data_IF_714782148811
#
_entry.id   IF_714782148811
#
_cell.length_a   1.000
_cell.length_b   1.000
_cell.length_c   1.000
_cell.angle_alpha   90.00
_cell.angle_beta   90.00
_cell.angle_gamma   90.00
#
_symmetry.space_group_name_H-M   'P 1'
#
loop_
_entity.id
_entity.type
_entity.pdbx_description
1 polymer ?
#
# COMPACT_ATOMS: atom_id res chain seq x y z
N UNK A 1 -13.23 -18.97 5.18
CA UNK A 1 -12.92 -17.59 4.71
C UNK A 1 -11.88 -16.62 5.60
N UNK A 2 -10.85 -16.63 4.64
CA UNK A 2 -9.93 -15.76 5.82
C UNK A 2 -10.49 -14.73 6.36
N UNK A 3 -10.42 -14.33 7.93
CA UNK A 3 -10.73 -13.28 8.40
C UNK A 3 -10.26 -11.69 7.81
N UNK A 4 -11.11 -11.17 6.90
CA UNK A 4 -10.72 -10.02 6.36
C UNK A 4 -10.59 -8.95 7.34
N UNK A 5 -9.69 -8.65 8.25
CA UNK A 5 -9.55 -7.71 9.39
C UNK A 5 -8.86 -6.75 8.55
N UNK A 6 -8.06 -6.80 7.81
CA UNK A 6 -7.56 -5.00 8.02
C UNK A 6 -7.41 -4.97 5.78
N UNK A 7 -7.08 -4.22 5.31
CA UNK A 7 -6.76 -3.55 3.69
C UNK A 7 -5.22 -4.04 3.80
N UNK A 8 -4.93 -5.12 2.83
CA UNK A 8 -3.88 -5.22 2.43
C UNK A 8 -3.15 -4.36 1.42
N UNK A 9 -2.06 -3.51 1.67
CA UNK A 9 -1.23 -3.01 0.18
C UNK A 9 -0.24 -3.39 0.05
N UNK A 10 0.24 -4.31 -0.91
CA UNK A 10 1.66 -4.75 -1.15
C UNK A 10 2.65 -3.79 -2.11
N UNK A 11 3.49 -3.71 -1.31
CA UNK A 11 4.70 -3.15 -2.20
C UNK A 11 5.63 -4.13 -2.87
N UNK A 12 6.52 -3.80 -4.02
CA UNK A 12 6.95 -4.40 -4.98
C UNK A 12 8.02 -3.80 -5.69
N UNK A 13 9.58 -4.04 -5.77
CA UNK A 13 9.98 -3.08 -6.40
C UNK A 13 9.99 -3.79 -8.22
N UNK A 14 9.61 -2.25 -9.03
CA UNK A 14 9.43 -2.97 -10.28
C UNK A 14 11.06 -3.21 -11.51
N UNK A 15 11.14 -4.57 -11.99
CA UNK A 15 12.25 -5.10 -12.09
C UNK A 15 12.65 -4.33 -13.17
N UNK A 16 14.18 -4.38 -13.60
CA UNK A 16 15.00 -3.20 -14.13
C UNK A 16 14.67 -1.61 -14.12
N UNK A 17 13.70 -1.50 -13.10
CA UNK A 17 13.49 -0.13 -12.71
C UNK A 17 14.69 0.45 -11.47
N UNK A 18 15.46 0.72 -10.81
CA UNK A 18 15.89 1.03 -9.59
C UNK A 18 15.24 2.18 -9.58
N UNK A 19 14.92 2.46 -8.32
CA UNK A 19 14.30 2.97 -7.06
C UNK A 19 12.57 3.15 -7.52
N UNK A 20 12.06 2.68 -8.32
CA UNK A 20 10.56 2.34 -8.83
C UNK A 20 10.23 0.99 -8.05
N UNK A 21 8.80 1.36 -7.64
CA UNK A 21 7.71 0.47 -7.12
C UNK A 21 6.19 0.20 -7.44
N UNK A 22 5.86 -0.67 -7.16
CA UNK A 22 4.57 -0.62 -7.50
C UNK A 22 3.70 -1.03 -5.96
N UNK A 23 3.04 -0.42 -5.67
CA UNK A 23 1.65 -0.75 -4.33
C UNK A 23 0.45 -1.44 -5.18
N UNK A 24 0.02 -2.45 -4.23
CA UNK A 24 -1.23 -2.81 -5.49
C UNK A 24 -2.08 -3.39 -3.98
N UNK A 25 -3.33 -3.33 -4.38
CA UNK A 25 -4.50 -3.87 -3.93
C UNK A 25 -5.25 -4.83 -4.80
N UNK A 26 -5.31 -6.33 -4.18
CA UNK A 26 -6.37 -7.15 -4.21
C UNK A 26 -7.96 -7.30 -4.07
N UNK A 27 -8.60 -6.57 -4.73
CA UNK A 27 -9.98 -6.51 -4.18
C UNK A 27 -10.74 -8.13 -5.04
N UNK A 28 -10.70 -8.74 -3.90
CA UNK A 28 -11.31 -9.97 -4.67
C UNK A 28 -13.01 -10.48 -4.82
N UNK A 29 -13.83 -9.17 -4.31
CA UNK A 29 -14.95 -8.80 -4.70
C UNK A 29 -15.34 -8.59 -5.57
N UNK A 30 -14.52 -7.65 -6.03
CA UNK A 30 -14.52 -6.83 -7.51
C UNK A 30 -14.16 -7.85 -8.60
N UNK A 31 -13.26 -8.55 -8.29
CA UNK A 31 -12.05 -9.61 -8.94
C UNK A 31 -11.44 -8.71 -9.99
N UNK A 32 -10.62 -7.55 -8.84
CA UNK A 32 -9.54 -6.53 -9.88
C UNK A 32 -8.46 -6.40 -8.99
N UNK A 33 -7.83 -5.51 -9.43
CA UNK A 33 -6.58 -5.12 -8.77
C UNK A 33 -6.11 -3.79 -8.99
N UNK A 34 -5.98 -2.62 -8.10
CA UNK A 34 -5.42 -1.15 -8.44
C UNK A 34 -4.56 -1.21 -8.08
N UNK A 35 -3.43 -0.77 -8.23
CA UNK A 35 -1.97 -0.56 -8.43
C UNK A 35 -1.90 1.31 -8.98
N UNK A 36 -0.50 1.56 -8.06
CA UNK A 36 0.50 2.44 -8.09
C UNK A 36 1.42 2.60 -8.61
N UNK A 37 2.10 2.93 -9.58
CA UNK A 37 3.31 2.99 -9.94
C UNK A 37 3.95 4.57 -8.86
N UNK A 38 5.16 4.04 -7.73
CA UNK A 38 5.53 5.25 -7.37
C UNK A 38 7.29 5.18 -7.47
N UNK A 39 8.06 6.18 -7.45
CA UNK A 39 9.78 6.55 -6.74
C UNK A 39 9.63 6.58 -5.49
N UNK A 40 11.49 6.24 -5.27
CA UNK A 40 11.71 6.00 -3.99
C UNK A 40 11.53 7.57 -3.40
N UNK A 41 10.99 8.42 -3.40
CA UNK A 41 10.88 10.15 -3.36
C UNK A 41 10.04 10.32 -2.50
N UNK A 42 9.61 12.26 -1.86
CA UNK A 42 8.39 12.09 -1.09
C UNK A 42 7.16 12.27 -2.05
N UNK A 43 7.16 12.44 -2.87
CA UNK A 43 6.54 12.57 -4.00
C UNK A 43 5.52 10.80 -4.34
N UNK A 44 6.64 9.89 -4.12
CA UNK A 44 6.08 8.80 -4.30
C UNK A 44 5.72 8.52 -3.19
N UNK A 45 6.04 9.11 -1.59
CA UNK A 45 5.37 8.74 -0.67
C UNK A 45 3.93 9.42 -0.28
N UNK A 46 3.94 10.50 -0.72
CA UNK A 46 2.15 10.60 -1.42
C UNK A 46 1.75 10.51 -1.71
N UNK A 47 1.95 9.99 -3.28
CA UNK A 47 1.17 8.84 -4.21
C UNK A 47 1.06 7.71 -3.63
N UNK A 48 2.05 6.88 -3.08
CA UNK A 48 1.43 5.97 -1.70
C UNK A 48 0.31 6.52 -0.76
N UNK A 49 0.20 7.25 -0.16
CA UNK A 49 -0.36 7.97 1.03
C UNK A 49 -1.99 8.12 0.50
N UNK A 50 -2.32 8.81 -1.01
CA UNK A 50 -3.25 9.03 -1.51
C UNK A 50 -3.67 7.72 -1.92
N UNK A 51 -3.45 6.68 -2.29
CA UNK A 51 -3.99 5.43 -3.19
C UNK A 51 -3.92 4.70 -1.68
N UNK A 52 -3.42 4.72 -0.44
CA UNK A 52 -4.25 3.87 0.54
C UNK A 52 -4.79 4.61 0.97
N UNK A 53 -5.44 6.13 1.38
CA UNK A 53 -6.15 6.71 1.45
C UNK A 53 -7.85 6.26 0.60
N UNK A 54 -7.78 6.51 -0.42
CA UNK A 54 -8.54 6.09 -2.00
C UNK A 54 -9.06 4.96 -1.48
N UNK A 55 -8.46 3.88 -0.94
CA UNK A 55 -8.52 2.43 -1.46
C UNK A 55 -9.33 2.32 0.49
N UNK A 56 -8.93 2.77 1.50
CA UNK A 56 -9.36 2.64 2.63
C UNK A 56 -11.00 3.40 2.51
N UNK A 57 -11.02 4.84 1.76
CA UNK A 57 -12.32 5.82 2.13
C UNK A 57 -13.54 4.83 1.21
N UNK A 58 -13.05 4.10 -0.08
CA UNK A 58 -14.09 3.46 -0.92
C UNK A 58 -14.55 2.11 -0.07
N UNK A 59 -13.37 0.76 0.39
CA UNK A 59 -13.34 -0.06 0.35
C UNK A 59 -13.10 -0.31 2.54
N UNK A 60 -12.87 0.39 3.21
CA UNK A 60 -12.55 0.25 4.16
C UNK A 60 -13.79 -0.14 5.04
N UNK A 61 -15.21 0.07 5.03
CA UNK A 61 -16.11 -0.43 5.06
C UNK A 61 -17.14 -1.70 5.12
N UNK A 62 -15.98 -2.54 4.08
CA UNK A 62 -16.31 -3.54 3.95
C UNK A 62 -15.13 -4.71 4.53
N UNK A 63 -14.38 -4.02 5.62
CA UNK A 63 -13.50 -4.87 6.62
C UNK A 63 -13.70 -4.31 7.92
N UNK A 64 -13.17 -5.42 8.43
CA UNK A 64 -13.27 -5.27 10.20
C UNK A 64 -12.75 -3.79 11.18
N UNK A 65 -11.80 -3.49 10.57
CA UNK A 65 -11.11 -3.01 11.30
C UNK A 65 -11.02 -1.76 10.32
N UNK A 66 -10.79 -1.43 9.01
CA UNK A 66 -10.42 -0.12 8.88
C UNK A 66 -9.39 -0.34 8.42
N UNK A 67 -8.41 -0.74 9.02
CA UNK A 67 -6.94 -0.95 9.24
C UNK A 67 -6.33 -1.10 7.51
N UNK A 68 -5.36 -0.16 6.91
CA UNK A 68 -4.41 -0.54 6.26
C UNK A 68 -2.94 -1.34 6.26
N UNK A 69 -2.67 -2.50 6.62
CA UNK A 69 -1.73 -3.07 6.34
C UNK A 69 -0.85 -2.98 5.11
N UNK A 70 0.22 -2.68 5.35
CA UNK A 70 1.73 -2.22 4.04
C UNK A 70 2.10 -3.76 4.17
N UNK A 71 2.26 -4.45 2.90
CA UNK A 71 3.79 -5.30 2.98
C UNK A 71 4.56 -5.24 1.84
N UNK A 72 5.63 -5.30 2.25
CA UNK A 72 7.21 -4.73 1.42
C UNK A 72 7.31 -6.43 1.23
N UNK A 73 7.34 -7.08 0.04
CA UNK A 73 7.65 -8.44 -0.82
C UNK A 73 8.96 -9.05 -0.82
N UNK A 74 9.95 -7.95 -0.28
CA UNK A 74 11.30 -7.84 -0.57
C UNK A 74 12.13 -7.59 0.89
N UNK A 75 12.65 -7.98 2.09
CA UNK A 75 13.36 -8.12 2.99
C UNK A 75 14.55 -6.89 2.70
N UNK A 76 14.99 -7.31 1.41
CA UNK A 76 16.09 -5.78 1.31
C UNK A 76 15.64 -4.62 0.77
N UNK A 77 14.54 -4.22 0.68
CA UNK A 77 13.90 -2.86 0.31
C UNK A 77 14.54 -2.10 1.86
N UNK A 78 15.52 -1.19 0.76
CA UNK A 78 15.84 -0.09 2.10
C UNK A 78 15.27 0.69 1.35
N UNK A 79 14.06 0.99 1.88
CA UNK A 79 13.65 2.35 1.93
C UNK A 79 14.50 3.47 2.71
N UNK A 80 15.46 4.33 1.97
CA UNK A 80 15.79 5.45 2.82
C UNK A 80 15.39 6.53 2.65
N UNK A 81 13.99 6.70 2.83
CA UNK A 81 13.82 7.75 2.62
C UNK A 81 12.50 7.92 3.88
N UNK A 82 12.71 9.07 4.25
CA UNK A 82 11.78 8.71 5.85
C UNK A 82 10.06 8.82 5.72
N UNK A 83 9.83 9.91 4.68
CA UNK A 83 8.53 9.86 4.19
C UNK A 83 7.73 8.62 4.00
N UNK A 84 8.42 7.79 3.30
CA UNK A 84 7.96 6.23 2.55
C UNK A 84 7.74 5.60 3.62
N UNK A 85 9.22 6.01 4.65
CA UNK A 85 9.23 5.00 5.83
C UNK A 85 7.61 5.18 7.34
N UNK A 86 7.48 6.66 6.98
CA UNK A 86 6.60 7.42 7.58
C UNK A 86 5.46 7.23 7.28
N UNK A 87 5.09 6.38 6.06
CA UNK A 87 3.43 6.17 5.59
C UNK A 87 3.29 4.74 5.81
N UNK A 88 4.35 3.89 5.04
CA UNK A 88 4.50 2.16 6.06
C UNK A 88 4.27 2.37 7.38
N UNK A 89 4.44 2.95 8.47
CA UNK A 89 4.28 2.81 9.91
C UNK A 89 2.61 3.16 10.27
N UNK A 90 2.12 4.02 9.23
CA UNK A 90 0.71 4.86 9.21
C UNK A 90 -0.54 4.16 9.67
N UNK A 91 -0.91 3.81 10.62
CA UNK A 91 -2.15 3.77 10.73
C UNK A 91 -3.43 4.18 10.82
N UNK A 92 -4.29 4.00 9.80
CA UNK A 92 -5.53 4.61 9.40
C UNK A 92 -6.84 3.74 10.69
N UNK A 93 -6.55 5.02 11.66
CA UNK A 93 -8.05 4.53 12.97
C UNK A 93 -9.65 4.98 12.23
N UNK A 94 -10.15 4.03 12.86
CA UNK A 94 -11.61 3.87 12.01
C UNK A 94 -11.74 5.21 12.80
#
# INVERSE_FOLDING_TARGET
>A
MKENRNIQIIIRPVENRKGEHIAYYEAEFLQATFSVYLKGNIFGALALHSFADMIHKTYGKNYRSGEIDFKVSDEAMRFQNKALLDVLSFKHAA
#
